data_IF_125007936873
#
_entry.id   IF_125007936873
#
_cell.length_a   1.000
_cell.length_b   1.000
_cell.length_c   1.000
_cell.angle_alpha   90.00
_cell.angle_beta   90.00
_cell.angle_gamma   90.00
#
_symmetry.space_group_name_H-M   'P 1'
#
loop_
_entity.id
_entity.type
_entity.pdbx_description
1 polymer ?
#
# COMPACT_ATOMS: atom_id res chain seq x y z
N UNK A 1 14.33 -37.42 -13.80
CA UNK A 1 13.12 -37.02 -13.65
C UNK A 1 13.18 -35.71 -12.89
N UNK A 2 12.88 -34.64 -13.18
CA UNK A 2 11.94 -33.96 -14.10
C UNK A 2 11.11 -33.30 -12.96
N UNK A 3 10.76 -31.43 -12.89
CA UNK A 3 11.29 -30.29 -13.80
C UNK A 3 11.32 -29.34 -12.16
N UNK A 4 12.01 -28.80 -12.13
CA UNK A 4 12.02 -27.10 -11.68
C UNK A 4 10.38 -26.52 -11.34
N UNK A 5 10.09 -26.12 -9.81
CA UNK A 5 9.22 -25.32 -9.56
C UNK A 5 9.66 -23.75 -9.22
N UNK A 6 10.83 -23.31 -9.89
CA UNK A 6 11.71 -22.11 -9.96
C UNK A 6 10.48 -21.21 -10.17
N UNK A 7 9.50 -20.79 -9.88
CA UNK A 7 8.67 -19.54 -9.84
C UNK A 7 9.55 -18.00 -10.25
N UNK A 8 10.52 -18.10 -11.15
CA UNK A 8 10.92 -17.15 -11.39
C UNK A 8 10.29 -16.27 -12.09
N UNK A 9 9.10 -15.69 -11.56
CA UNK A 9 8.48 -14.47 -12.09
C UNK A 9 9.48 -13.64 -12.27
N UNK A 10 9.91 -13.83 -13.82
CA UNK A 10 10.53 -13.13 -14.45
C UNK A 10 9.56 -11.33 -15.04
N UNK A 11 9.45 -10.66 -13.75
CA UNK A 11 8.48 -9.55 -13.34
C UNK A 11 8.94 -8.46 -14.62
N UNK A 12 8.71 -8.25 -15.26
CA UNK A 12 9.12 -7.00 -16.68
C UNK A 12 9.23 -5.79 -14.97
N UNK A 13 10.07 -4.92 -15.90
CA UNK A 13 10.51 -3.63 -15.66
C UNK A 13 8.86 -2.66 -14.52
N UNK A 14 7.96 -2.61 -15.33
CA UNK A 14 6.61 -2.52 -15.32
C UNK A 14 6.24 -2.95 -13.81
N UNK A 15 6.22 -4.13 -13.30
CA UNK A 15 5.49 -4.98 -12.63
C UNK A 15 5.96 -4.59 -11.03
N UNK A 16 7.79 -4.51 -11.38
CA UNK A 16 8.65 -4.52 -10.28
C UNK A 16 8.31 -2.78 -9.58
N UNK A 17 8.03 -1.58 -10.68
CA UNK A 17 7.72 -0.56 -10.51
C UNK A 17 6.61 -0.56 -9.80
N UNK A 18 5.23 -1.03 -10.17
CA UNK A 18 4.36 -0.95 -9.57
C UNK A 18 4.35 -2.10 -8.36
N UNK A 19 5.13 -2.41 -7.86
CA UNK A 19 5.24 -2.63 -6.51
C UNK A 19 5.70 -2.16 -5.97
N UNK A 20 6.75 -1.60 -5.97
CA UNK A 20 7.56 -0.45 -5.44
C UNK A 20 6.55 0.55 -5.25
N UNK A 21 6.08 1.26 -6.27
CA UNK A 21 4.81 1.98 -5.60
C UNK A 21 3.68 1.88 -4.17
N UNK A 22 3.51 0.48 -4.34
CA UNK A 22 2.46 0.19 -3.99
C UNK A 22 3.26 -0.27 -1.99
N UNK A 23 4.54 -0.67 -2.40
CA UNK A 23 5.61 -0.48 -1.21
C UNK A 23 5.40 0.65 -0.37
N UNK A 24 5.97 1.82 -1.06
CA UNK A 24 5.90 3.15 -0.83
C UNK A 24 4.88 3.66 -0.14
N UNK A 25 3.47 3.22 -0.74
CA UNK A 25 2.04 3.49 -0.51
C UNK A 25 2.01 3.19 0.92
N UNK A 26 2.29 1.71 1.30
CA UNK A 26 1.60 0.75 2.06
C UNK A 26 2.90 1.59 4.25
N UNK A 27 4.13 2.08 3.31
CA UNK A 27 4.94 2.48 4.46
C UNK A 27 4.52 3.86 4.80
N UNK A 28 4.10 4.69 3.93
CA UNK A 28 3.14 5.87 4.22
C UNK A 28 2.42 5.72 4.93
N UNK A 29 1.07 4.95 4.50
CA UNK A 29 0.22 4.69 5.60
C UNK A 29 0.33 4.05 6.96
N UNK A 30 1.79 3.37 7.07
CA UNK A 30 2.33 2.75 8.58
C UNK A 30 2.44 3.95 8.98
N UNK A 31 3.17 4.58 8.38
CA UNK A 31 3.71 6.22 9.44
C UNK A 31 2.69 7.11 9.87
N UNK A 32 1.64 7.24 9.27
CA UNK A 32 0.14 8.02 9.38
C UNK A 32 -0.37 7.39 10.50
N UNK A 33 -0.61 5.98 10.51
CA UNK A 33 -1.34 5.22 11.56
C UNK A 33 0.05 5.72 13.07
N UNK A 34 1.12 5.50 12.68
CA UNK A 34 1.63 5.55 14.07
C UNK A 34 1.54 6.91 14.42
N UNK A 35 1.86 8.26 13.91
CA UNK A 35 1.45 9.27 14.08
C UNK A 35 0.21 9.84 14.79
N UNK A 36 -1.51 8.98 13.92
CA UNK A 36 -2.76 9.08 14.60
C UNK A 36 -2.78 8.39 16.18
N UNK A 37 -2.43 7.27 16.46
CA UNK A 37 -1.79 6.31 18.08
C UNK A 37 -0.71 7.63 18.47
N UNK A 38 -0.26 7.79 17.98
CA UNK A 38 0.30 8.83 18.98
C UNK A 38 0.16 10.14 19.76
N UNK A 39 -0.68 10.81 18.70
CA UNK A 39 -1.63 11.63 19.08
C UNK A 39 -3.04 11.60 20.04
N UNK A 40 -3.74 10.11 19.70
CA UNK A 40 -4.65 9.80 19.98
C UNK A 40 -4.46 9.31 21.50
N UNK A 41 -3.59 9.10 21.91
CA UNK A 41 -2.77 8.32 23.49
C UNK A 41 -2.63 9.08 24.08
N UNK A 42 -2.42 10.43 23.72
CA UNK A 42 -1.57 11.75 24.52
C UNK A 42 -2.91 12.54 24.00
N UNK A 43 -4.24 12.31 24.04
CA UNK A 43 -5.39 13.24 24.05
C UNK A 43 -5.04 14.37 23.08
N UNK A 44 -4.23 14.35 22.34
CA UNK A 44 -4.09 15.82 21.27
C UNK A 44 -5.30 15.49 20.64
N UNK A 45 -6.37 16.04 20.28
CA UNK A 45 -7.54 16.23 19.58
C UNK A 45 -7.26 16.68 18.32
N UNK A 46 -7.02 18.19 18.27
CA UNK A 46 -6.71 18.72 17.17
C UNK A 46 -5.68 18.16 16.42
N UNK A 47 -4.57 17.21 16.65
CA UNK A 47 -3.66 16.91 15.22
C UNK A 47 -4.41 15.63 15.13
N UNK A 48 -5.02 14.93 16.34
CA UNK A 48 -5.51 13.65 15.98
C UNK A 48 -6.68 14.08 14.65
N UNK A 49 -7.63 14.93 14.37
CA UNK A 49 -8.90 15.13 13.42
C UNK A 49 -7.96 16.00 12.17
N UNK A 50 -6.82 16.21 12.26
CA UNK A 50 -5.63 16.66 11.26
C UNK A 50 -5.47 15.41 10.48
N UNK A 51 -5.24 14.63 11.40
CA UNK A 51 -5.00 13.21 10.47
C UNK A 51 -5.99 12.65 10.09
N UNK A 52 -6.82 12.15 10.59
CA UNK A 52 -8.34 11.69 10.49
C UNK A 52 -8.32 12.12 8.90
N UNK A 53 -8.69 13.74 8.45
CA UNK A 53 -8.58 14.02 7.59
C UNK A 53 -8.40 13.44 6.09
N UNK A 54 -6.60 13.25 6.47
CA UNK A 54 -6.06 12.28 5.35
C UNK A 54 -6.29 11.26 4.97
N UNK A 55 -7.54 10.10 6.01
CA UNK A 55 -7.59 8.97 5.88
C UNK A 55 -8.35 8.50 4.59
N UNK A 56 -8.86 9.55 3.57
CA UNK A 56 -9.49 9.14 2.58
C UNK A 56 -8.29 9.35 1.57
N UNK A 57 -7.18 10.17 1.20
CA UNK A 57 -6.42 10.18 0.47
C UNK A 57 -5.34 9.08 0.92
N UNK A 58 -4.98 8.62 1.30
CA UNK A 58 -3.88 7.48 2.21
C UNK A 58 -4.81 5.97 1.93
N UNK A 59 -6.04 5.88 1.76
CA UNK A 59 -6.53 4.64 1.20
C UNK A 59 -7.06 5.20 -0.15
N UNK A 60 -6.99 6.25 -0.75
CA UNK A 60 -6.91 6.20 -2.16
C UNK A 60 -5.51 5.99 -2.92
N UNK A 61 -4.55 6.13 -2.16
CA UNK A 61 -2.88 5.85 -2.58
C UNK A 61 -3.22 4.54 -2.50
N UNK A 62 -2.83 3.51 -1.50
CA UNK A 62 -3.12 2.13 -1.50
C UNK A 62 -4.09 1.42 -2.12
N UNK A 63 -5.47 2.04 -2.58
CA UNK A 63 -5.87 1.34 -4.07
C UNK A 63 -5.39 1.66 -5.37
N UNK A 64 -5.09 3.18 -5.41
CA UNK A 64 -4.39 3.06 -6.87
C UNK A 64 -2.80 2.38 -6.95
N UNK A 65 -2.54 2.27 -6.08
CA UNK A 65 -0.92 1.71 -6.28
C UNK A 65 -1.11 -0.01 -6.00
N UNK A 66 -2.17 -0.33 -5.34
CA UNK A 66 -2.50 -1.63 -5.44
C UNK A 66 -1.93 -2.37 -6.26
N UNK A 67 -1.32 -3.67 -6.78
CA UNK A 67 -1.05 -4.25 -8.17
C UNK A 67 -2.47 -4.77 -8.39
N UNK A 68 -3.02 -3.99 -10.04
CA UNK A 68 -3.96 -4.84 -10.15
C UNK A 68 -4.07 -6.07 -10.50
N UNK A 69 -5.10 -6.42 -9.83
CA UNK A 69 -5.75 -8.14 -9.98
C UNK A 69 -5.47 -8.50 -11.78
N UNK A 70 -4.35 -8.65 -11.98
CA UNK A 70 -4.25 -8.91 -13.71
C UNK A 70 -6.00 -9.53 -14.16
N UNK A 71 -6.82 -8.27 -14.84
CA UNK A 71 -7.59 -8.55 -15.48
C UNK A 71 -7.42 -10.00 -15.73
N UNK A 72 -8.72 -10.88 -15.47
CA UNK A 72 -8.91 -12.30 -15.75
C UNK A 72 -9.42 -11.43 -17.10
N UNK A 73 -9.05 -11.56 -18.22
CA UNK A 73 -9.31 -11.50 -19.77
C UNK A 73 -10.34 -12.68 -19.59
N UNK A 74 -11.26 -12.36 -19.40
CA UNK A 74 -12.32 -14.17 -19.09
C UNK A 74 -13.92 -13.00 -18.82
N UNK A 75 -14.03 -12.79 -19.46
CA UNK A 75 -15.34 -12.41 -20.27
C UNK A 75 -15.68 -11.37 -21.37
#
# INVERSE_FOLDING_TARGET
>A
MENTHNSQTNRTPEQWVQRQQFLSAVESAQNWLAMLRYHAVRYNWPETTILLALADNICHDLRNTAPERHSQKGR
#
